data_IF_962571388110
#
_entry.id   IF_962571388110
#
_cell.length_a   1.000
_cell.length_b   1.000
_cell.length_c   1.000
_cell.angle_alpha   90.00
_cell.angle_beta   90.00
_cell.angle_gamma   90.00
#
_symmetry.space_group_name_H-M   'P 1'
#
loop_
_entity.id
_entity.type
_entity.pdbx_description
1 polymer ?
#
# COMPACT_ATOMS: atom_id res chain seq x y z
N UNK A 1 26.94 15.31 -4.87
CA UNK A 1 25.60 14.26 -4.98
C UNK A 1 25.06 14.74 -4.12
N UNK A 2 23.44 15.01 -4.39
CA UNK A 2 22.38 15.50 -3.05
C UNK A 2 21.65 13.83 -3.29
N UNK A 3 21.85 13.54 -2.16
CA UNK A 3 20.95 12.25 -1.70
C UNK A 3 19.33 12.37 -1.77
N UNK A 4 18.19 11.96 -2.19
CA UNK A 4 17.27 12.41 -1.88
C UNK A 4 16.56 10.99 -1.44
N UNK A 5 15.48 11.39 -0.47
CA UNK A 5 14.68 10.39 0.41
C UNK A 5 13.29 10.33 -0.29
N UNK A 6 13.02 8.94 -0.41
CA UNK A 6 11.67 8.71 -0.96
C UNK A 6 10.66 9.09 0.23
N UNK A 7 9.86 9.57 0.44
CA UNK A 7 9.11 10.48 1.87
C UNK A 7 8.02 9.62 1.66
N UNK A 8 7.27 8.88 0.55
CA UNK A 8 6.10 7.99 0.52
C UNK A 8 6.15 7.55 -0.76
N UNK A 9 5.23 6.53 -1.14
CA UNK A 9 4.82 6.05 -2.39
C UNK A 9 3.06 5.65 -2.72
N UNK A 10 2.35 6.39 -3.38
CA UNK A 10 1.07 6.00 -3.38
C UNK A 10 1.38 4.35 -4.57
N UNK A 11 0.06 3.71 -3.39
CA UNK A 11 0.53 2.15 -3.75
C UNK A 11 -1.13 2.49 -4.69
N UNK A 12 -1.70 1.71 -5.86
CA UNK A 12 -3.03 1.41 -6.44
C UNK A 12 -2.86 0.22 -6.92
N UNK A 13 -4.21 -0.34 -6.87
CA UNK A 13 -4.76 -1.84 -7.74
C UNK A 13 -5.14 -1.45 -8.78
N UNK A 14 -4.94 -2.82 -9.76
CA UNK A 14 -5.19 -2.77 -11.04
C UNK A 14 -6.27 -3.79 -11.27
N UNK A 15 -6.74 -3.86 -12.35
CA UNK A 15 -8.05 -4.98 -12.71
C UNK A 15 -9.35 -5.21 -11.55
N UNK A 16 -9.63 -5.91 -10.66
CA UNK A 16 -10.50 -5.59 -10.20
C UNK A 16 -10.51 -5.34 -8.82
N UNK A 17 -9.15 -4.71 -8.23
CA UNK A 17 -8.48 -4.40 -7.51
C UNK A 17 -8.72 -2.45 -7.80
N UNK A 18 -9.04 -2.12 -8.75
CA UNK A 18 -9.01 -0.91 -9.13
C UNK A 18 -9.23 0.16 -7.97
N UNK A 19 -9.97 -0.10 -6.88
CA UNK A 19 -10.95 0.76 -5.80
C UNK A 19 -9.60 0.50 -4.81
N UNK A 20 -8.64 0.15 -5.20
CA UNK A 20 -6.97 0.40 -3.96
C UNK A 20 -6.17 1.29 -4.58
N UNK A 21 -6.20 2.80 -3.50
CA UNK A 21 -5.76 3.65 -3.91
C UNK A 21 -4.93 4.48 -2.02
N UNK A 22 -3.73 3.99 -2.23
CA UNK A 22 -3.52 4.93 -0.64
C UNK A 22 -2.31 5.15 -1.03
N UNK A 23 -1.71 6.49 -0.14
CA UNK A 23 -0.40 6.70 0.02
C UNK A 23 0.41 6.00 1.44
N UNK A 24 1.42 5.21 1.55
CA UNK A 24 2.78 4.50 2.25
C UNK A 24 3.49 5.04 2.44
N UNK A 25 4.63 5.09 3.57
CA UNK A 25 6.11 5.15 3.52
C UNK A 25 6.87 3.62 3.50
N UNK A 26 5.93 3.06 3.89
CA UNK A 26 6.56 1.63 4.05
C UNK A 26 6.06 -0.12 3.71
N UNK A 27 6.47 -0.63 3.06
CA UNK A 27 6.02 -2.01 2.48
C UNK A 27 7.07 -2.89 3.18
N UNK A 28 6.24 -4.47 3.39
CA UNK A 28 7.11 -5.38 3.73
C UNK A 28 6.12 -6.60 3.72
N UNK A 29 6.87 -7.83 3.49
CA UNK A 29 6.03 -9.11 3.27
C UNK A 29 6.04 -10.23 4.49
N UNK A 30 4.86 -11.04 5.35
CA UNK A 30 4.94 -11.72 6.36
C UNK A 30 3.59 -12.48 5.53
N UNK A 31 4.11 -13.87 6.82
CA UNK A 31 2.96 -14.98 6.54
C UNK A 31 2.08 -14.59 5.35
N UNK A 32 2.32 -14.45 4.25
CA UNK A 32 1.61 -14.59 3.03
C UNK A 32 0.78 -13.52 2.88
N UNK A 33 1.13 -11.84 3.46
CA UNK A 33 0.69 -11.23 3.33
C UNK A 33 1.59 -10.23 2.61
N UNK A 34 0.98 -8.49 2.42
CA UNK A 34 1.92 -7.67 1.88
C UNK A 34 1.01 -6.48 2.96
N UNK A 35 2.30 -5.73 3.69
CA UNK A 35 1.96 -4.79 5.20
C UNK A 35 2.39 -3.68 4.22
N UNK A 36 1.49 -2.47 4.78
CA UNK A 36 1.78 -1.17 4.33
C UNK A 36 1.71 -0.44 5.63
N UNK A 37 2.61 0.08 5.94
CA UNK A 37 2.09 1.52 7.19
C UNK A 37 2.02 2.49 6.05
N UNK A 38 0.50 3.36 5.94
CA UNK A 38 -0.44 3.71 5.42
C UNK A 38 -0.07 5.05 5.68
N UNK A 39 -0.27 6.17 5.10
CA UNK A 39 -0.17 7.66 5.83
C UNK A 39 -1.50 8.41 5.08
N UNK A 40 -2.29 7.61 4.51
CA UNK A 40 -3.45 8.12 3.81
C UNK A 40 -4.34 7.44 2.88
N UNK A 41 -5.65 6.68 2.52
CA UNK A 41 -6.49 6.65 2.27
C UNK A 41 -6.83 7.27 1.06
N UNK A 42 -6.86 7.17 -0.25
CA UNK A 42 -7.07 7.86 -1.09
C UNK A 42 -8.41 7.59 -1.98
N UNK A 43 -9.06 6.39 -1.66
CA UNK A 43 -9.95 5.88 -2.64
C UNK A 43 -11.20 6.04 -1.24
N UNK A 44 -12.24 5.56 -1.32
CA UNK A 44 -13.34 5.27 -0.46
C UNK A 44 -13.98 3.71 -0.22
N UNK A 45 -13.63 3.18 -1.27
CA UNK A 45 -13.48 1.70 -1.00
C UNK A 45 -12.16 1.25 -0.89
N UNK A 46 -12.40 0.05 0.28
CA UNK A 46 -11.10 -1.04 0.95
C UNK A 46 -11.04 -2.23 1.06
N UNK A 47 -11.74 -2.61 0.03
CA UNK A 47 -11.95 -4.23 -0.25
C UNK A 47 -10.25 -4.78 -0.30
N UNK A 48 -10.57 -5.67 0.76
CA UNK A 48 -8.85 -6.77 0.93
C UNK A 48 -8.52 -6.25 1.42
N UNK A 49 -8.14 -4.45 1.73
CA UNK A 49 -7.34 -3.78 3.01
C UNK A 49 -7.44 -4.29 4.24
N UNK A 50 -7.28 -4.83 5.08
CA UNK A 50 -7.41 -5.24 6.07
C UNK A 50 -6.52 -4.41 6.71
N UNK A 51 -6.88 -3.62 8.17
CA UNK A 51 -6.44 -2.59 9.03
C UNK A 51 -5.60 -4.04 10.32
N UNK A 52 -4.46 -3.64 10.36
CA UNK A 52 -3.85 -4.48 11.29
C UNK A 52 -3.90 -3.69 13.17
N UNK A 53 -3.47 -4.25 13.91
CA UNK A 53 -3.67 -3.65 15.35
C UNK A 53 -2.70 -2.90 15.15
N UNK A 54 -1.38 -3.04 14.57
CA UNK A 54 -0.63 -1.86 14.53
C UNK A 54 -1.60 -0.38 14.37
N UNK A 55 -0.30 0.64 15.25
CA UNK A 55 -1.06 2.06 14.20
C UNK A 55 -0.95 2.75 12.54
N UNK A 56 -1.69 3.05 12.04
CA UNK A 56 -1.44 3.24 10.24
C UNK A 56 -1.03 1.88 9.55
N UNK A 57 -0.99 0.55 10.33
CA UNK A 57 -0.38 -0.67 9.69
C UNK A 57 -1.93 -1.56 9.09
N UNK A 58 -1.69 -1.83 7.82
CA UNK A 58 -2.77 -2.68 6.39
C UNK A 58 -2.00 -3.89 6.50
N UNK A 59 -3.03 -4.33 5.60
CA UNK A 59 -2.18 -5.34 5.18
C UNK A 59 -3.22 -6.18 4.14
N UNK A 60 -2.72 -7.11 2.90
CA UNK A 60 -3.74 -7.27 1.89
C UNK A 60 -2.98 -8.99 2.15
N UNK A 61 -3.69 -9.58 1.57
CA UNK A 61 -3.60 -11.67 1.47
C UNK A 61 -2.72 -11.25 0.16
N UNK A 62 -1.51 -11.51 -0.85
CA UNK A 62 -1.03 -11.87 -0.99
C UNK A 62 -1.45 -12.40 -2.23
N UNK A 63 -2.86 -13.60 -2.24
CA UNK A 63 -3.91 -13.42 -3.76
C UNK A 63 -3.95 -13.21 -3.81
N UNK A 64 -4.46 -11.71 -3.33
CA UNK A 64 -4.90 -10.53 -4.10
C UNK A 64 -4.00 -9.54 -4.65
N UNK A 65 -2.72 -10.12 -4.72
CA UNK A 65 -2.22 -8.59 -5.40
C UNK A 65 -1.49 -9.53 -6.94
N UNK A 66 -2.13 -9.08 -8.18
CA UNK A 66 -2.36 -9.12 -9.06
C UNK A 66 -1.31 -8.41 -9.97
N UNK A 67 -1.35 -7.10 -9.48
CA UNK A 67 -0.32 -6.21 -9.97
C UNK A 67 -0.43 -4.76 -8.79
N UNK A 68 0.44 -4.29 -8.22
CA UNK A 68 0.49 -3.07 -7.58
C UNK A 68 1.60 -2.34 -8.30
N UNK A 69 0.82 -1.15 -8.76
CA UNK A 69 1.67 0.21 -9.41
C UNK A 69 1.85 1.21 -8.23
N UNK A 70 3.17 1.66 -8.40
CA UNK A 70 4.01 2.83 -7.55
C UNK A 70 4.13 3.69 -8.19
N UNK A 71 3.62 4.97 -7.56
CA UNK A 71 4.07 6.35 -7.65
C UNK A 71 5.19 6.76 -6.47
N UNK A 72 6.50 7.09 -7.09
CA UNK A 72 7.30 7.69 -6.00
C UNK A 72 7.00 8.93 -6.23
N UNK A 73 7.40 9.70 -4.65
CA UNK A 73 7.33 10.89 -4.03
C UNK A 73 8.50 11.36 -3.74
N UNK A 74 9.47 12.22 -4.48
CA UNK A 74 11.22 12.59 -3.87
C UNK A 74 10.67 14.35 -3.06
#
# INVERSE_FOLDING_TARGET
MTTETIKCFQVYGQGSEQSLNFLVDRMWIDNNRVYFRVLKILSKERNHLRKENQSNVYSIDEKHLFSIRTRLYF
#
